data_IF_803140030990
#
_entry.id   IF_803140030990
#
_cell.length_a   1.000
_cell.length_b   1.000
_cell.length_c   1.000
_cell.angle_alpha   90.00
_cell.angle_beta   90.00
_cell.angle_gamma   90.00
#
_symmetry.space_group_name_H-M   'P 1'
#
loop_
_entity.id
_entity.type
_entity.pdbx_description
1 polymer ?
#
# COMPACT_ATOMS: atom_id res chain seq x y z
N UNK A 1 -14.88 21.28 6.88
CA UNK A 1 -13.76 20.49 7.33
C UNK A 1 -13.94 18.83 6.55
N UNK A 2 -13.46 18.04 5.68
CA UNK A 2 -13.85 17.06 5.47
C UNK A 2 -12.87 16.14 4.97
N UNK A 3 -12.22 14.75 5.27
CA UNK A 3 -11.08 14.19 4.94
C UNK A 3 -11.38 13.68 3.29
N UNK A 4 -10.64 13.40 2.00
CA UNK A 4 -10.57 13.38 1.09
C UNK A 4 -9.71 11.80 1.15
N UNK A 5 -9.00 11.08 2.01
CA UNK A 5 -8.28 10.11 1.84
C UNK A 5 -7.25 10.20 0.59
N UNK A 6 -6.83 10.89 0.26
CA UNK A 6 -5.56 11.10 -1.45
C UNK A 6 -4.67 10.79 -0.57
N UNK A 7 -3.99 9.73 0.23
CA UNK A 7 -2.71 10.03 0.57
C UNK A 7 -1.75 9.03 -0.26
N UNK A 8 -2.04 8.68 -1.32
CA UNK A 8 -1.31 7.83 -2.71
C UNK A 8 -1.43 8.69 -3.74
N UNK A 9 -0.04 8.14 -5.14
CA UNK A 9 0.04 8.73 -5.87
C UNK A 9 -0.14 7.93 -7.21
N UNK A 10 -1.01 7.90 -8.20
CA UNK A 10 -1.32 6.77 -9.16
C UNK A 10 -0.13 7.56 -10.16
N UNK A 11 0.50 6.43 -10.46
CA UNK A 11 1.53 6.74 -11.64
C UNK A 11 1.21 6.60 -13.12
N UNK A 12 0.66 5.35 -13.20
CA UNK A 12 0.06 4.45 -14.38
C UNK A 12 -1.69 4.23 -13.65
N UNK A 13 -2.37 3.21 -14.92
CA UNK A 13 -3.35 2.73 -14.30
C UNK A 13 -3.66 1.99 -13.49
N UNK A 14 -2.48 1.52 -13.47
CA UNK A 14 -2.37 -0.14 -13.03
C UNK A 14 -1.27 0.07 -11.82
N UNK A 15 -1.12 1.12 -11.65
CA UNK A 15 1.23 1.44 -10.84
C UNK A 15 0.68 2.44 -10.02
N UNK A 16 0.54 2.79 -8.52
CA UNK A 16 0.73 3.51 -7.55
C UNK A 16 1.54 3.53 -6.86
N UNK A 17 2.28 4.62 -5.86
CA UNK A 17 3.22 4.81 -4.96
C UNK A 17 2.56 5.29 -4.03
N UNK A 18 3.31 4.68 -2.43
CA UNK A 18 2.53 5.14 -1.31
C UNK A 18 3.70 6.04 -0.40
N UNK A 19 3.24 6.71 0.57
CA UNK A 19 4.22 7.85 1.10
C UNK A 19 5.10 8.59 0.25
N UNK A 20 4.81 9.24 -0.86
CA UNK A 20 5.53 9.94 -1.68
C UNK A 20 6.32 11.16 -1.36
N UNK A 21 5.95 12.11 0.20
CA UNK A 21 6.32 13.01 0.92
C UNK A 21 7.33 12.09 1.42
N UNK A 22 7.49 10.96 1.92
CA UNK A 22 8.37 10.39 3.34
C UNK A 22 8.76 9.28 2.83
N UNK A 23 9.61 9.24 1.60
CA UNK A 23 10.20 8.31 0.56
C UNK A 23 11.20 7.69 1.35
N UNK A 24 11.94 8.29 2.33
CA UNK A 24 13.38 7.94 3.36
C UNK A 24 12.65 7.45 4.09
N UNK A 25 11.84 7.56 4.73
CA UNK A 25 10.99 7.10 5.95
C UNK A 25 10.76 5.62 5.96
N UNK A 26 10.04 5.27 4.93
CA UNK A 26 9.68 3.76 4.02
C UNK A 26 10.33 3.56 3.01
N UNK A 27 11.67 3.53 3.11
CA UNK A 27 12.66 2.98 2.71
C UNK A 27 12.88 1.76 2.79
N UNK A 28 13.66 0.67 2.00
CA UNK A 28 14.49 -0.46 2.44
C UNK A 28 15.34 -0.31 3.26
N UNK A 29 16.35 0.47 3.42
CA UNK A 29 17.05 0.91 4.04
C UNK A 29 16.84 1.00 5.53
N UNK A 30 15.75 2.22 5.58
CA UNK A 30 14.86 2.21 7.00
C UNK A 30 14.93 1.00 7.82
N UNK A 31 13.49 0.32 6.63
CA UNK A 31 13.04 -0.66 7.70
C UNK A 31 14.57 -1.78 8.02
N UNK A 32 15.42 -1.97 7.51
CA UNK A 32 16.02 -3.01 7.52
C UNK A 32 17.75 -2.93 8.26
N UNK A 33 17.53 -1.30 8.91
CA UNK A 33 19.04 -1.50 9.86
C UNK A 33 18.81 -2.06 10.85
N UNK A 34 20.06 -1.95 11.31
CA UNK A 34 19.99 -2.87 12.90
C UNK A 34 19.94 -2.02 13.94
N UNK A 35 19.90 -0.52 13.67
CA UNK A 35 19.32 0.40 15.07
C UNK A 35 18.07 0.88 15.01
N UNK A 36 17.22 0.47 14.00
CA UNK A 36 15.50 0.31 13.92
C UNK A 36 14.91 0.02 15.29
N UNK A 37 14.18 0.88 16.13
CA UNK A 37 13.53 0.84 17.44
C UNK A 37 12.29 0.66 16.44
N UNK A 38 11.37 -0.53 17.64
CA UNK A 38 9.87 -0.79 17.29
C UNK A 38 9.34 0.24 17.35
N UNK A 39 9.12 1.12 17.81
CA UNK A 39 8.42 2.40 17.89
C UNK A 39 8.93 2.95 16.34
N UNK A 40 10.00 3.48 15.73
CA UNK A 40 10.10 3.80 14.30
C UNK A 40 9.67 2.48 13.32
N UNK A 41 9.75 1.46 13.60
CA UNK A 41 9.13 0.29 12.79
C UNK A 41 7.32 0.33 12.75
N UNK A 42 7.47 0.90 14.17
CA UNK A 42 5.42 0.63 14.23
C UNK A 42 5.04 2.25 13.55
N UNK A 43 5.76 3.04 13.27
CA UNK A 43 5.66 4.33 12.77
C UNK A 43 5.70 3.96 11.49
N UNK A 44 6.58 3.88 10.97
CA UNK A 44 6.69 3.60 9.34
C UNK A 44 5.16 2.43 8.60
N UNK A 45 5.04 1.36 9.55
CA UNK A 45 3.51 0.66 9.16
C UNK A 45 2.40 1.16 9.10
N UNK A 46 2.17 2.16 10.55
CA UNK A 46 1.20 3.06 10.33
C UNK A 46 1.26 3.52 8.95
N UNK A 47 2.03 4.58 8.89
CA UNK A 47 2.28 5.25 7.76
C UNK A 47 2.00 4.82 5.80
N UNK A 48 2.38 3.34 5.85
CA UNK A 48 2.19 2.70 5.50
C UNK A 48 0.14 2.12 4.97
N UNK A 49 0.21 1.70 6.09
CA UNK A 49 -1.74 1.13 6.42
C UNK A 49 -2.24 2.27 6.21
N UNK A 50 -2.18 3.53 6.60
CA UNK A 50 -2.73 5.11 6.02
C UNK A 50 -3.22 5.34 4.99
N UNK A 51 -2.14 5.18 3.95
CA UNK A 51 -1.77 5.11 2.62
C UNK A 51 -2.46 4.13 1.89
N UNK A 52 -2.54 2.71 2.35
CA UNK A 52 -3.07 1.62 1.51
C UNK A 52 -4.73 2.01 2.06
N UNK A 53 -4.80 2.15 2.94
CA UNK A 53 -6.48 2.43 3.44
C UNK A 53 -7.19 3.63 2.40
N UNK A 54 -6.63 4.77 2.61
CA UNK A 54 -6.70 5.96 1.43
C UNK A 54 -7.26 5.16 -0.21
N UNK A 55 -6.15 4.20 -0.20
CA UNK A 55 -6.41 3.25 -1.53
C UNK A 55 -7.67 2.60 -1.82
N UNK A 56 -7.87 2.32 -0.63
CA UNK A 56 -9.40 0.97 -1.01
C UNK A 56 -10.28 1.85 -0.41
N UNK A 57 -10.39 3.17 0.14
CA UNK A 57 -11.26 3.49 0.39
C UNK A 57 -12.15 4.88 -1.16
N UNK A 58 -10.93 5.21 -2.14
CA UNK A 58 -10.83 5.32 -3.60
C UNK A 58 -11.04 4.41 -4.32
N UNK A 59 -11.18 3.33 -3.77
CA UNK A 59 -11.16 1.86 -4.83
C UNK A 59 -12.85 1.84 -4.46
N UNK A 60 -13.60 1.89 -2.98
CA UNK A 60 -14.77 1.36 -3.15
C UNK A 60 -14.62 -0.01 -2.76
N UNK A 61 -13.17 -1.01 -2.24
CA UNK A 61 -13.39 -1.75 -2.39
C UNK A 61 -12.80 -2.51 -1.05
N UNK A 62 -12.87 -4.03 -0.55
CA UNK A 62 -12.39 -4.30 0.73
C UNK A 62 -11.82 -5.38 0.08
N UNK A 63 -10.50 -5.77 0.44
CA UNK A 63 -9.53 -6.18 0.00
C UNK A 63 -9.71 -7.98 0.73
N UNK A 64 -9.24 -9.14 0.26
CA UNK A 64 -8.69 -10.35 0.76
C UNK A 64 -7.04 -10.13 0.94
N UNK A 65 -6.75 -10.07 2.40
CA UNK A 65 -5.31 -9.81 2.27
C UNK A 65 -4.56 -11.02 2.54
N UNK A 66 -3.66 -11.14 1.89
CA UNK A 66 -2.76 -12.40 1.80
C UNK A 66 -1.15 -11.81 2.42
N UNK A 67 -0.02 -12.37 2.69
CA UNK A 67 1.49 -11.99 3.39
C UNK A 67 2.18 -13.14 3.68
N UNK A 68 3.34 -12.80 3.52
CA UNK A 68 4.43 -13.40 4.02
C UNK A 68 4.54 -13.81 5.81
N UNK A 69 4.63 -14.76 6.33
CA UNK A 69 4.33 -14.80 7.75
C UNK A 69 5.87 -14.55 8.46
N UNK A 70 5.39 -13.66 9.87
CA UNK A 70 7.15 -13.47 10.11
C UNK A 70 7.92 -12.50 9.54
N UNK A 71 7.21 -11.32 9.22
CA UNK A 71 7.94 -10.18 8.23
C UNK A 71 6.88 -9.29 8.54
N UNK A 72 7.76 -7.68 8.25
CA UNK A 72 7.32 -6.42 8.24
C UNK A 72 6.05 -6.36 7.54
N UNK A 73 5.40 -7.47 6.21
CA UNK A 73 4.44 -7.57 4.86
C UNK A 73 3.23 -8.12 6.42
N UNK A 74 3.65 -8.84 7.26
CA UNK A 74 2.45 -9.29 8.07
C UNK A 74 2.08 -8.50 9.48
N UNK A 75 3.03 -7.35 9.67
CA UNK A 75 2.30 -6.25 10.69
C UNK A 75 1.74 -5.47 9.77
N UNK A 76 2.10 -4.91 8.59
CA UNK A 76 1.06 -4.14 7.99
C UNK A 76 -0.19 -4.70 7.59
N UNK A 77 -0.43 -6.12 7.32
CA UNK A 77 -1.03 -6.73 7.07
C UNK A 77 -2.69 -6.90 8.05
N UNK A 78 -1.48 -7.22 8.94
CA UNK A 78 -2.76 -7.19 10.38
C UNK A 78 -3.78 -5.84 10.73
N UNK A 79 -2.62 -4.65 11.14
CA UNK A 79 -3.03 -3.48 11.10
C UNK A 79 -3.86 -2.51 9.98
N UNK A 80 -3.49 -3.13 8.54
CA UNK A 80 -4.43 -2.86 7.62
C UNK A 80 -6.19 -3.46 7.59
N UNK A 81 -6.01 -4.59 8.12
CA UNK A 81 -7.41 -5.61 8.02
C UNK A 81 -8.03 -4.78 9.87
N UNK A 82 -7.29 -4.82 11.08
CA UNK A 82 -8.22 -3.96 11.18
C UNK A 82 -8.93 -2.72 11.41
N UNK A 83 -8.08 -1.80 10.53
CA UNK A 83 -8.73 -0.56 10.04
C UNK A 83 -9.29 -0.64 9.30
N UNK A 84 -9.74 -1.60 8.48
CA UNK A 84 -10.64 -1.58 7.31
C UNK A 84 -12.08 -2.12 8.67
N UNK A 85 -11.97 -3.40 9.52
CA UNK A 85 -12.97 -3.47 9.98
C UNK A 85 -13.59 -2.36 10.69
N UNK A 86 -12.65 -2.02 11.72
CA UNK A 86 -13.37 -0.68 12.48
C UNK A 86 -13.84 0.54 11.59
N UNK A 87 -13.42 0.76 10.62
CA UNK A 87 -14.47 1.47 9.99
C UNK A 87 -15.63 1.44 8.99
N UNK A 88 -14.98 -0.29 8.88
CA UNK A 88 -16.45 -1.20 8.29
C UNK A 88 -18.09 -1.02 9.43
N UNK A 89 -17.29 -0.97 10.79
CA UNK A 89 -18.53 -0.98 11.92
C UNK A 89 -19.18 0.28 12.40
N UNK A 90 -18.43 1.29 11.76
CA UNK A 90 -19.58 2.34 12.15
C UNK A 90 -20.09 2.99 10.97
N UNK A 91 -21.63 2.61 11.31
CA UNK A 91 -22.46 2.77 10.60
C UNK A 91 -22.51 4.21 10.14
N UNK A 92 -21.80 5.34 10.25
CA UNK A 92 -22.15 6.58 10.06
C UNK A 92 -20.84 6.71 9.05
N UNK A 93 -20.04 6.07 9.05
CA UNK A 93 -18.90 6.48 8.03
C UNK A 93 -18.95 5.33 6.92
N UNK A 94 -19.81 5.73 5.77
CA UNK A 94 -20.07 5.12 4.62
C UNK A 94 -18.69 4.80 3.50
N UNK A 95 -17.86 4.81 3.83
CA UNK A 95 -16.35 4.85 2.94
C UNK A 95 -16.73 4.09 2.20
N UNK A 96 -17.15 2.38 2.14
CA UNK A 96 -16.98 1.37 1.27
C UNK A 96 -18.42 1.33 1.10
N UNK A 97 -20.04 2.24 1.01
CA UNK A 97 -20.98 1.90 0.55
C UNK A 97 -21.38 3.26 -0.65
N UNK A 98 -20.44 3.67 -1.14
CA UNK A 98 -21.29 4.51 -2.10
C UNK A 98 -21.92 4.19 -3.12
N UNK A 99 -22.80 5.23 -4.15
CA UNK A 99 -23.99 5.31 -4.95
C UNK A 99 -23.99 3.92 -6.01
N UNK A 100 -22.54 3.17 -6.15
CA UNK A 100 -22.41 2.23 -7.24
C UNK A 100 -22.28 1.22 -6.68
N UNK A 101 -22.03 0.77 -5.81
CA UNK A 101 -22.35 -0.59 -4.53
C UNK A 101 -23.84 -1.10 -3.81
N UNK A 102 -24.59 -1.29 -4.18
CA UNK A 102 -25.63 -1.79 -3.54
C UNK A 102 -25.11 -3.00 -2.32
N UNK A 103 -26.02 -2.33 -1.57
CA UNK A 103 -25.46 -3.46 0.24
C UNK A 103 -25.09 -5.03 -0.36
N UNK A 104 -25.61 -5.48 -1.06
CA UNK A 104 -25.34 -7.06 -1.94
C UNK A 104 -24.08 -7.14 -2.53
N UNK A 105 -23.15 -6.06 -3.22
CA UNK A 105 -22.00 -6.38 -3.76
C UNK A 105 -21.01 -6.73 -3.22
N UNK A 106 -20.71 -6.66 -1.65
CA UNK A 106 -19.66 -7.22 -1.30
C UNK A 106 -19.31 -8.77 -1.50
N UNK A 107 -20.12 -9.63 -1.86
CA UNK A 107 -20.59 -11.02 -1.52
C UNK A 107 -20.09 -11.62 -2.80
N UNK A 108 -19.00 -11.16 -4.03
CA UNK A 108 -19.03 -11.65 -5.33
C UNK A 108 -17.50 -11.21 -6.05
N UNK A 109 -17.32 -10.04 -6.21
CA UNK A 109 -15.79 -10.08 -6.21
C UNK A 109 -15.07 -8.82 -5.51
N UNK A 110 -14.63 -9.33 -4.46
CA UNK A 110 -13.25 -8.88 -3.00
C UNK A 110 -12.15 -8.89 -4.23
N UNK A 111 -11.13 -8.03 -4.04
CA UNK A 111 -10.10 -7.95 -4.74
C UNK A 111 -9.15 -8.15 -3.93
N UNK A 112 -8.14 -9.45 -4.50
CA UNK A 112 -7.20 -9.81 -3.48
C UNK A 112 -5.30 -8.74 -3.56
N UNK A 113 -5.47 -8.68 -2.15
CA UNK A 113 -3.91 -7.39 -1.48
C UNK A 113 -2.87 -8.64 -1.38
N UNK A 114 -1.93 -8.73 -2.45
CA UNK A 114 -0.93 -9.73 -1.57
C UNK A 114 0.55 -8.53 -1.31
N UNK A 115 0.40 -8.53 -0.02
CA UNK A 115 1.76 -7.87 0.21
C UNK A 115 2.93 -9.02 0.51
N UNK A 116 4.19 -8.62 0.10
CA UNK A 116 5.82 -9.28 -0.08
C UNK A 116 6.32 -7.94 0.18
N UNK A 117 7.04 -8.49 0.90
CA UNK A 117 8.89 -7.95 1.38
C UNK A 117 9.91 -7.96 0.21
N UNK A 118 10.66 -6.92 -0.31
CA UNK A 118 11.32 -7.10 -1.24
C UNK A 118 12.59 -8.01 -0.89
N UNK A 119 12.77 -8.74 0.43
CA UNK A 119 13.21 -9.58 0.73
C UNK A 119 13.62 -10.85 -0.36
N UNK A 120 11.77 -10.83 -1.18
CA UNK A 120 11.73 -12.28 -1.76
C UNK A 120 12.93 -12.25 -2.93
N UNK A 121 13.28 -10.82 -3.98
CA UNK A 121 13.60 -10.95 -4.61
C UNK A 121 14.67 -9.89 -5.09
N UNK A 122 16.07 -9.36 -4.40
CA UNK A 122 16.70 -8.51 -4.66
C UNK A 122 17.66 -8.47 -6.38
N UNK A 123 17.18 -9.58 -6.89
CA UNK A 123 17.55 -9.39 -8.05
C UNK A 123 17.18 -8.79 -9.84
N UNK A 124 16.11 -8.76 -9.41
CA UNK A 124 15.24 -8.15 -10.50
C UNK A 124 15.14 -6.94 -10.24
N UNK A 125 15.38 -6.07 -9.20
CA UNK A 125 15.91 -4.22 -9.16
C UNK A 125 17.35 -4.08 -9.90
N UNK A 126 17.82 -5.20 -9.48
CA UNK A 126 19.27 -4.54 -10.50
C UNK A 126 19.63 -5.25 -11.68
N UNK A 127 18.58 -5.57 -12.62
CA UNK A 127 18.50 -6.74 -13.56
C UNK A 127 18.12 -4.96 -14.50
N UNK A 128 19.72 -5.18 -15.24
CA UNK A 128 19.51 -3.97 -16.83
C UNK A 128 18.70 -4.63 -17.75
N UNK A 129 16.82 -4.12 -17.81
CA UNK A 129 16.48 -4.29 -18.63
C UNK A 129 15.75 -3.58 -20.13
N UNK A 130 15.51 -4.58 -21.33
CA UNK A 130 15.40 -3.78 -22.32
C UNK A 130 14.11 -3.20 -22.83
N UNK A 131 12.91 -3.07 -21.79
CA UNK A 131 11.86 -2.73 -22.24
C UNK A 131 12.37 -1.24 -22.11
N UNK A 132 11.67 0.06 -23.12
CA UNK A 132 11.88 1.24 -23.33
C UNK A 132 11.71 1.70 -22.00
N UNK A 133 10.63 1.42 -21.11
CA UNK A 133 10.11 2.04 -19.64
C UNK A 133 11.72 1.85 -18.58
N UNK A 134 11.82 0.82 -18.31
CA UNK A 134 12.49 0.40 -17.49
C UNK A 134 14.29 0.66 -18.61
N UNK A 135 14.58 0.56 -19.04
CA UNK A 135 15.76 1.19 -20.16
C UNK A 135 16.13 2.46 -20.02
N UNK A 136 14.31 3.74 -20.15
CA UNK A 136 15.05 4.98 -20.19
C UNK A 136 15.54 5.26 -18.82
N UNK A 137 14.36 4.78 -17.88
CA UNK A 137 14.12 5.47 -16.22
C UNK A 137 16.21 4.43 -15.91
N UNK A 138 16.59 3.65 -16.30
CA UNK A 138 18.10 3.23 -15.68
C UNK A 138 19.33 3.94 -16.23
N UNK A 139 18.65 4.29 -17.64
CA UNK A 139 19.86 4.97 -18.28
C UNK A 139 19.97 6.89 -18.42
N UNK A 140 18.62 6.74 -18.40
CA UNK A 140 18.34 8.33 -18.57
C UNK A 140 17.73 8.83 -17.18
N UNK A 141 18.88 9.00 -15.95
CA UNK A 141 17.96 9.47 -14.48
C UNK A 141 17.92 10.88 -14.96
N UNK A 142 17.54 11.38 -15.56
CA UNK A 142 16.86 13.14 -15.49
C UNK A 142 16.11 13.69 -16.80
N UNK A 143 15.03 12.86 -17.07
CA UNK A 143 14.25 13.71 -17.92
C UNK A 143 13.41 13.53 -17.22
N UNK A 144 12.75 13.62 -16.40
CA UNK A 144 11.03 14.09 -15.40
C UNK A 144 11.57 15.10 -14.13
#
# INVERSE_FOLDING_TARGET
VFDQYLNFITLEDDMFVLCNQNKELVSYRAINRPDITDTEMETVMDTIVDSLFCFFVTLGAVPIIRCSRGTAAEMVAVKLDKKLRENLRDARNSLFTGDTLGAGQFSFQRPLLVLVDRNIDLATPLHHTWTYQALVHDVLERWI
#
